data_IF_404949611152
#
_entry.id   IF_404949611152
#
_cell.length_a   1.000
_cell.length_b   1.000
_cell.length_c   1.000
_cell.angle_alpha   90.00
_cell.angle_beta   90.00
_cell.angle_gamma   90.00
#
_symmetry.space_group_name_H-M   'P 1'
#
loop_
_entity.id
_entity.type
_entity.pdbx_description
1 polymer ?
#
# COMPACT_ATOMS: atom_id res chain seq x y z
N UNK A 1 19.21 1.01 -15.98
CA UNK A 1 17.56 1.33 -16.55
C UNK A 1 16.73 1.25 -16.15
N UNK A 2 16.32 2.49 -15.72
CA UNK A 2 14.86 2.85 -15.13
C UNK A 2 13.93 2.19 -15.83
N UNK A 3 12.72 1.68 -15.47
CA UNK A 3 11.21 1.57 -15.60
C UNK A 3 10.18 2.27 -16.47
N UNK A 4 10.04 1.92 -17.43
CA UNK A 4 9.27 2.59 -18.22
C UNK A 4 7.37 2.36 -18.46
N UNK A 5 7.22 2.31 -17.54
CA UNK A 5 5.87 1.66 -17.21
C UNK A 5 4.96 2.39 -18.26
N UNK A 6 3.89 1.89 -18.84
CA UNK A 6 2.80 2.30 -19.17
C UNK A 6 1.56 1.89 -19.01
N UNK A 7 1.07 1.75 -17.93
CA UNK A 7 -0.16 1.95 -16.45
C UNK A 7 0.83 2.15 -15.33
N UNK A 8 0.30 2.80 -14.48
CA UNK A 8 0.33 3.07 -13.04
C UNK A 8 -1.28 2.55 -12.24
N UNK A 9 -1.39 2.15 -11.19
CA UNK A 9 -2.31 2.34 -10.31
C UNK A 9 -1.96 2.56 -8.69
N UNK A 10 -2.39 3.72 -8.52
CA UNK A 10 -2.59 3.79 -7.22
C UNK A 10 -3.70 3.34 -6.24
N UNK A 11 -2.82 2.95 -5.35
CA UNK A 11 -3.91 2.25 -4.41
C UNK A 11 -4.53 2.83 -3.49
N UNK A 12 -5.21 3.92 -3.36
CA UNK A 12 -5.75 4.51 -2.51
C UNK A 12 -4.70 5.77 -1.52
N UNK A 13 -5.47 6.71 -1.26
CA UNK A 13 -4.99 7.78 -0.12
C UNK A 13 -3.94 8.29 -0.75
N UNK A 14 -4.75 9.40 -1.93
CA UNK A 14 -3.44 10.80 -2.85
C UNK A 14 -3.72 11.51 -2.12
N UNK A 15 -4.84 11.81 -1.08
CA UNK A 15 -5.04 13.57 -0.37
C UNK A 15 -4.97 12.71 0.97
N UNK A 16 -4.78 13.89 1.91
CA UNK A 16 -4.53 13.58 3.40
C UNK A 16 -5.88 14.23 4.10
N UNK A 17 -6.68 15.27 3.79
CA UNK A 17 -7.60 15.87 4.11
C UNK A 17 -8.96 14.47 4.00
N UNK A 18 -9.71 14.16 5.68
CA UNK A 18 -10.59 13.04 5.41
C UNK A 18 -12.11 13.53 4.64
N UNK A 19 -12.40 14.76 4.99
CA UNK A 19 -13.99 15.57 4.75
C UNK A 19 -14.10 16.44 3.70
N UNK A 20 -12.89 17.08 3.25
CA UNK A 20 -12.92 17.58 2.32
C UNK A 20 -11.83 17.86 1.21
N UNK A 21 -11.91 18.54 0.43
CA UNK A 21 -10.89 18.50 -1.05
C UNK A 21 -9.95 19.67 -0.48
N UNK A 22 -8.70 19.73 -0.40
CA UNK A 22 -7.90 21.59 -0.15
C UNK A 22 -7.75 21.64 -1.54
N UNK A 23 -7.46 23.07 -1.57
CA UNK A 23 -6.81 23.79 -3.13
C UNK A 23 -5.59 23.19 -3.45
N UNK A 24 -4.91 22.75 -2.37
CA UNK A 24 -3.67 22.33 -2.16
C UNK A 24 -3.49 20.89 -2.89
N UNK A 25 -4.14 20.07 -2.29
CA UNK A 25 -4.70 18.31 -2.64
C UNK A 25 -4.92 18.40 -3.73
N UNK A 26 -5.80 19.25 -4.51
CA UNK A 26 -6.48 18.84 -5.83
C UNK A 26 -5.33 19.58 -6.54
N UNK A 27 -4.49 20.79 -6.51
CA UNK A 27 -3.07 21.03 -7.04
C UNK A 27 -1.74 20.24 -7.41
N UNK A 28 -1.89 19.34 -6.15
CA UNK A 28 -1.04 17.97 -6.41
C UNK A 28 -1.76 16.86 -6.39
N UNK A 29 -2.86 16.09 -6.64
CA UNK A 29 -3.04 15.28 -7.75
C UNK A 29 -3.18 15.74 -8.73
N UNK A 30 -3.72 16.32 -9.13
CA UNK A 30 -3.30 17.20 -10.69
C UNK A 30 -2.02 17.00 -11.41
N UNK A 31 -0.99 17.56 -10.39
CA UNK A 31 0.81 17.38 -11.06
C UNK A 31 1.41 16.05 -10.80
N UNK A 32 0.52 15.38 -9.77
CA UNK A 32 1.43 14.11 -9.90
C UNK A 32 0.62 13.22 -11.25
N UNK A 33 -0.49 13.36 -11.47
CA UNK A 33 -0.90 12.86 -12.90
C UNK A 33 -0.59 13.26 -14.09
N UNK A 34 -0.41 14.58 -14.01
CA UNK A 34 0.50 15.25 -15.35
C UNK A 34 2.02 14.94 -15.27
N UNK A 35 2.89 14.75 -13.76
CA UNK A 35 3.62 14.39 -13.99
C UNK A 35 4.04 13.33 -14.83
N UNK A 36 3.11 12.32 -14.33
CA UNK A 36 2.72 10.78 -14.76
C UNK A 36 3.12 10.71 -16.18
N UNK A 37 1.74 10.98 -16.80
CA UNK A 37 1.98 11.43 -18.65
C UNK A 37 2.96 11.65 -18.79
N UNK A 38 3.72 12.90 -18.44
CA UNK A 38 4.77 13.44 -18.97
C UNK A 38 6.29 12.48 -18.99
N UNK A 39 6.24 11.76 -18.21
CA UNK A 39 6.71 10.37 -18.24
C UNK A 39 6.73 9.00 -19.44
N UNK A 40 5.47 9.10 -20.21
CA UNK A 40 5.30 8.64 -21.02
C UNK A 40 4.49 7.35 -20.32
N UNK A 41 3.57 7.30 -19.62
CA UNK A 41 2.58 6.40 -18.59
C UNK A 41 1.20 6.84 -19.65
N UNK A 42 0.76 6.21 -19.87
CA UNK A 42 -0.42 5.89 -20.70
C UNK A 42 -1.90 5.77 -20.61
N UNK A 43 -1.55 5.38 -18.88
CA UNK A 43 -2.95 4.86 -18.21
C UNK A 43 -2.43 5.16 -16.36
N UNK A 44 -3.22 5.90 -16.05
CA UNK A 44 -2.86 6.41 -14.57
C UNK A 44 -4.55 5.75 -14.13
N UNK A 45 -4.60 5.12 -13.02
CA UNK A 45 -5.10 4.35 -12.30
C UNK A 45 -5.74 4.90 -11.12
N UNK A 46 -6.62 5.38 -10.39
CA UNK A 46 -6.18 5.80 -9.26
C UNK A 46 -7.98 4.87 -8.45
N UNK A 47 -7.31 3.76 -7.04
CA UNK A 47 -8.00 2.99 -6.88
C UNK A 47 -8.99 4.01 -5.23
N UNK A 48 -10.00 3.91 -4.92
CA UNK A 48 -10.07 5.13 -3.82
C UNK A 48 -9.93 4.51 -2.21
N UNK A 49 -8.79 5.61 -2.14
CA UNK A 49 -8.88 5.10 0.12
C UNK A 49 -9.74 5.74 0.48
N UNK A 50 -9.33 5.67 2.01
CA UNK A 50 -10.51 6.36 2.64
C UNK A 50 -10.70 7.72 2.83
N UNK A 51 -9.28 8.44 2.08
CA UNK A 51 -9.12 9.67 2.41
C UNK A 51 -9.67 10.21 0.66
N UNK A 52 -9.90 9.70 -0.08
CA UNK A 52 -9.52 9.95 -1.57
C UNK A 52 -11.35 10.74 -1.81
N UNK A 53 -12.07 10.95 -0.94
CA UNK A 53 -13.41 11.89 -0.86
C UNK A 53 -12.87 12.86 -1.82
N UNK A 54 -14.00 13.06 -2.80
CA UNK A 54 -13.57 14.26 -3.60
C UNK A 54 -12.95 14.51 -4.28
N UNK A 55 -11.81 13.74 -4.84
CA UNK A 55 -11.09 13.36 -5.87
C UNK A 55 -11.26 13.04 -7.30
N UNK A 56 -12.25 12.77 -7.31
CA UNK A 56 -12.48 11.75 -8.47
C UNK A 56 -12.82 12.74 -10.17
N UNK A 57 -13.08 14.08 -9.48
CA UNK A 57 -12.96 14.75 -10.49
C UNK A 57 -12.12 15.69 -10.88
N UNK A 58 -10.78 15.87 -9.72
CA UNK A 58 -9.38 16.11 -10.06
C UNK A 58 -8.90 15.09 -10.93
N UNK A 59 -9.16 13.73 -10.49
CA UNK A 59 -8.42 12.54 -11.44
C UNK A 59 -8.85 12.76 -12.53
N UNK A 60 -9.99 12.50 -13.08
CA UNK A 60 -10.50 12.39 -14.45
C UNK A 60 -10.40 13.76 -15.14
N UNK A 61 -10.14 14.66 -14.68
CA UNK A 61 -10.32 15.96 -15.64
C UNK A 61 -8.48 15.98 -16.00
N UNK A 62 -7.89 15.30 -15.04
CA UNK A 62 -6.29 15.30 -15.41
C UNK A 62 -5.76 14.12 -16.01
N UNK A 63 -6.62 13.33 -17.03
CA UNK A 63 -7.02 12.51 -17.78
C UNK A 63 -6.25 10.73 -16.42
N UNK A 64 -6.61 11.00 -15.53
CA UNK A 64 -6.65 9.70 -14.97
C UNK A 64 -8.15 8.68 -14.68
N UNK A 65 -8.14 7.58 -14.89
CA UNK A 65 -9.18 6.85 -14.22
C UNK A 65 -9.44 6.65 -12.21
N UNK A 66 -10.32 7.04 -12.15
CA UNK A 66 -11.04 6.61 -10.80
C UNK A 66 -11.95 5.43 -10.48
N UNK A 67 -11.34 4.19 -9.44
CA UNK A 67 -11.85 3.23 -9.50
C UNK A 67 -12.52 3.72 -7.93
N UNK A 68 -13.60 3.27 -7.82
CA UNK A 68 -14.24 3.34 -6.24
C UNK A 68 -13.91 1.74 -5.32
N UNK A 69 -13.69 1.14 -6.13
CA UNK A 69 -13.82 -0.27 -4.86
C UNK A 69 -12.37 -0.97 -5.17
N UNK A 70 -12.59 -1.89 -6.36
CA UNK A 70 -10.56 -2.34 -6.67
C UNK A 70 -10.88 -2.55 -8.01
N UNK A 71 -10.02 -2.95 -8.74
CA UNK A 71 -9.24 -3.01 -9.92
C UNK A 71 -8.53 -4.80 -9.93
N UNK A 72 -9.18 -5.42 -11.13
CA UNK A 72 -8.31 -6.30 -11.89
C UNK A 72 -7.30 -6.07 -12.23
N UNK A 73 -6.05 -6.28 -11.91
CA UNK A 73 -4.74 -5.46 -12.28
C UNK A 73 -4.05 -6.67 -13.10
N UNK A 74 -4.75 -7.82 -13.27
CA UNK A 74 -3.61 -8.71 -13.69
C UNK A 74 -4.75 -10.48 -13.89
N UNK A 75 -4.77 -11.17 -14.51
CA UNK A 75 -5.16 -12.34 -13.83
C UNK A 75 -4.97 -13.09 -12.65
N UNK A 76 -6.10 -13.04 -11.74
CA UNK A 76 -5.30 -13.56 -10.38
C UNK A 76 -5.07 -12.44 -9.33
N UNK A 77 -5.10 -11.29 -9.81
CA UNK A 77 -4.61 -10.18 -9.40
C UNK A 77 -5.25 -9.24 -9.34
N UNK A 78 -5.82 -8.51 -7.60
CA UNK A 78 -6.55 -7.75 -7.62
C UNK A 78 -5.98 -6.56 -6.29
N UNK A 79 -6.30 -5.29 -7.10
CA UNK A 79 -5.77 -4.02 -6.35
C UNK A 79 -7.00 -3.09 -5.75
N UNK A 80 -6.71 -3.08 -4.05
CA UNK A 80 -7.81 -2.50 -3.36
C UNK A 80 -7.14 -1.88 -2.32
N UNK A 81 -7.80 -0.54 -1.97
CA UNK A 81 -7.25 0.17 -0.79
C UNK A 81 -6.85 -0.67 0.36
N UNK A 82 -8.14 -1.35 0.83
CA UNK A 82 -7.90 -2.50 1.59
C UNK A 82 -8.59 -1.92 3.10
N UNK A 83 -9.08 -0.32 3.68
CA UNK A 83 -9.86 -0.45 4.65
C UNK A 83 -10.97 -1.09 4.83
N UNK A 84 -11.86 -1.46 3.84
CA UNK A 84 -13.03 -1.81 3.64
C UNK A 84 -12.71 -3.47 2.70
N UNK A 85 -13.67 -4.67 3.14
CA UNK A 85 -13.94 -5.53 1.84
C UNK A 85 -14.82 -5.00 0.75
N UNK A 86 -14.24 -5.98 -0.32
CA UNK A 86 -14.84 -6.00 -1.37
C UNK A 86 -15.18 -7.44 -1.91
N UNK A 87 -16.13 -7.53 -2.85
CA UNK A 87 -16.74 -8.70 -3.34
C UNK A 87 -15.95 -9.25 -4.46
N UNK A 88 -14.79 -10.24 -4.52
CA UNK A 88 -13.72 -10.65 -5.72
C UNK A 88 -13.37 -11.89 -5.49
N UNK A 89 -12.92 -12.75 -6.36
CA UNK A 89 -11.91 -13.77 -5.93
C UNK A 89 -10.45 -13.40 -7.01
N UNK A 90 -9.27 -13.74 -6.12
CA UNK A 90 -8.34 -13.41 -6.60
C UNK A 90 -7.12 -14.20 -5.41
N UNK A 91 -6.17 -14.98 -6.35
CA UNK A 91 -5.14 -15.43 -5.91
C UNK A 91 -3.90 -14.47 -4.68
N UNK A 92 -3.99 -12.82 -5.31
CA UNK A 92 -3.09 -12.17 -5.16
C UNK A 92 -4.10 -11.05 -4.76
N UNK A 93 -3.65 -10.20 -3.53
CA UNK A 93 -4.34 -9.07 -3.16
C UNK A 93 -3.44 -8.17 -2.80
N UNK A 94 -3.25 -6.77 -3.48
CA UNK A 94 -2.68 -5.98 -3.28
C UNK A 94 -3.13 -4.47 -2.36
N UNK A 95 -3.12 -4.29 -1.65
CA UNK A 95 -3.54 -3.43 -0.78
C UNK A 95 -2.47 -2.36 -0.29
N UNK A 96 -3.06 -1.28 0.23
CA UNK A 96 -2.46 0.20 0.62
C UNK A 96 -2.45 0.07 2.06
N UNK A 97 -3.58 1.10 2.61
CA UNK A 97 -3.99 1.26 4.06
C UNK A 97 -3.17 0.83 5.24
N UNK A 98 -2.33 -0.13 5.62
CA UNK A 98 -1.86 -0.44 6.57
C UNK A 98 -0.85 0.11 6.24
N UNK A 99 -0.11 0.62 5.66
CA UNK A 99 1.42 0.87 5.22
C UNK A 99 2.70 0.10 6.42
N UNK A 100 2.97 -0.83 6.42
CA UNK A 100 3.72 -1.37 7.31
C UNK A 100 5.30 -1.09 7.33
N UNK A 101 5.68 -0.99 8.54
CA UNK A 101 6.67 -0.71 8.72
C UNK A 101 7.52 -2.36 10.08
N UNK A 102 8.65 -2.25 9.92
CA UNK A 102 9.64 -2.91 11.31
C UNK A 102 10.37 -2.12 12.01
N UNK A 103 10.21 -2.43 13.19
CA UNK A 103 10.44 -1.62 13.79
C UNK A 103 11.99 -2.64 14.58
N UNK A 104 13.09 -2.08 14.69
CA UNK A 104 14.39 -2.43 14.98
C UNK A 104 14.77 -1.38 15.96
N UNK A 105 15.38 -1.90 16.90
CA UNK A 105 16.53 -1.54 18.31
C UNK A 105 18.26 -1.60 17.40
N UNK A 106 18.32 -0.63 17.23
CA UNK A 106 19.93 -0.51 17.06
C UNK A 106 20.72 0.38 18.09
N UNK A 107 21.68 0.02 18.70
CA UNK A 107 22.54 1.00 19.71
C UNK A 107 21.40 1.99 20.39
N UNK A 108 19.76 1.16 21.48
CA UNK A 108 19.47 2.10 22.33
C UNK A 108 18.30 2.88 21.62
N UNK A 109 18.64 3.11 19.85
CA UNK A 109 17.68 4.21 19.34
C UNK A 109 16.43 2.81 18.76
N UNK A 110 14.89 3.03 18.30
CA UNK A 110 13.76 2.63 17.48
C UNK A 110 13.85 3.38 16.60
N UNK A 111 14.30 2.78 15.57
CA UNK A 111 14.12 2.84 14.02
C UNK A 111 13.43 2.11 13.28
N UNK A 112 12.59 2.94 12.74
CA UNK A 112 11.49 1.97 11.38
C UNK A 112 11.81 2.30 10.56
N UNK A 113 11.34 1.12 9.68
CA UNK A 113 11.92 0.88 8.36
C UNK A 113 10.60 0.77 7.41
N UNK A 114 9.63 1.28 6.66
CA UNK A 114 9.02 0.74 5.71
C UNK A 114 9.26 -0.20 5.07
N UNK A 115 7.92 -1.44 4.91
CA UNK A 115 8.53 -2.67 4.11
C UNK A 115 7.04 -2.46 3.57
N UNK A 116 7.74 -3.54 2.48
CA UNK A 116 6.62 -4.30 1.79
C UNK A 116 6.13 -5.74 2.92
N UNK A 117 4.80 -5.98 3.36
CA UNK A 117 4.36 -7.04 3.59
C UNK A 117 3.75 -8.62 2.91
N UNK A 118 4.39 -9.32 2.86
CA UNK A 118 3.67 -10.96 2.00
C UNK A 118 3.15 -11.36 3.15
N UNK A 119 1.79 -11.70 3.36
CA UNK A 119 0.78 -12.57 4.24
C UNK A 119 0.02 -13.40 3.10
N UNK A 120 1.01 -14.86 3.70
CA UNK A 120 -0.43 -15.87 3.00
C UNK A 120 -1.51 -15.35 3.86
N UNK A 121 -2.37 -16.14 2.86
CA UNK A 121 -4.01 -16.42 3.46
C UNK A 121 -4.25 -17.27 3.66
N UNK A 122 -5.44 -17.31 4.63
CA UNK A 122 -5.76 -18.95 5.22
C UNK A 122 -6.49 -19.64 4.10
N UNK A 123 -7.51 -19.42 3.04
CA UNK A 123 -7.62 -20.09 1.95
C UNK A 123 -6.03 -20.13 0.98
N UNK A 124 -5.23 -20.13 1.28
CA UNK A 124 -3.85 -19.96 0.07
C UNK A 124 -3.73 -19.10 -0.62
N UNK A 125 -4.56 -17.99 -0.59
CA UNK A 125 -4.00 -16.89 -1.51
C UNK A 125 -3.13 -16.00 -0.75
N UNK A 126 -2.63 -15.07 -1.40
CA UNK A 126 -1.99 -14.05 -0.77
C UNK A 126 -1.91 -12.24 -0.63
N UNK A 127 -2.03 -12.19 0.37
CA UNK A 127 -2.12 -10.23 0.62
C UNK A 127 -0.77 -9.77 0.19
N UNK A 128 -0.55 -8.75 -0.30
CA UNK A 128 0.58 -7.68 -0.80
C UNK A 128 0.43 -6.42 0.10
N UNK A 129 0.91 -6.41 1.00
CA UNK A 129 0.92 -4.70 1.83
C UNK A 129 2.05 -4.02 1.26
N UNK A 130 1.65 -2.70 0.37
CA UNK A 130 2.48 -1.32 -0.15
C UNK A 130 3.07 -0.91 1.22
N UNK A 131 3.90 -0.60 1.62
CA UNK A 131 4.46 0.88 2.18
C UNK A 131 4.16 1.95 1.93
N UNK A 132 3.88 3.21 3.28
CA UNK A 132 3.56 4.42 2.59
C UNK A 132 4.97 5.25 1.68
N UNK A 133 4.10 5.80 0.75
CA UNK A 133 4.96 6.44 0.11
C UNK A 133 5.61 7.90 0.25
N UNK A 134 4.69 7.83 1.50
CA UNK A 134 4.88 9.46 2.22
C UNK A 134 5.85 9.82 3.16
N UNK A 135 6.37 11.03 3.25
CA UNK A 135 7.79 11.14 4.24
C UNK A 135 6.90 11.00 5.69
N UNK A 136 6.15 11.83 5.86
CA UNK A 136 5.35 11.86 6.93
C UNK A 136 4.69 10.50 7.86
N UNK A 137 4.86 9.26 7.19
CA UNK A 137 3.94 8.40 7.43
C UNK A 137 5.08 7.30 7.56
N UNK A 138 5.33 7.03 9.04
CA UNK A 138 5.94 6.16 9.57
C UNK A 138 5.49 4.55 9.68
N UNK A 139 4.15 4.61 8.97
CA UNK A 139 3.57 3.14 9.12
C UNK A 139 3.28 3.00 10.10
N UNK A 140 2.64 1.73 10.55
CA UNK A 140 2.29 0.53 11.36
C UNK A 140 3.45 -0.25 11.39
N UNK A 141 3.41 -0.38 13.08
CA UNK A 141 4.12 -1.98 13.38
C UNK A 141 3.77 -2.77 13.12
N UNK A 142 4.21 -3.79 12.33
CA UNK A 142 4.11 -5.07 11.33
C UNK A 142 4.62 -5.99 13.20
N UNK A 143 3.65 -6.91 13.42
CA UNK A 143 3.12 -7.36 14.99
C UNK A 143 2.39 -8.80 14.34
N UNK A 144 2.74 -9.59 15.80
CA UNK A 144 1.68 -10.80 15.83
C UNK A 144 0.58 -10.97 15.90
N UNK A 145 -0.10 -9.81 16.64
CA UNK A 145 -1.45 -9.74 16.97
C UNK A 145 -2.05 -9.18 15.74
N UNK A 146 -3.04 -10.14 15.37
CA UNK A 146 -3.67 -9.91 14.50
C UNK A 146 -4.95 -9.13 14.33
N UNK A 147 -5.25 -8.33 15.66
CA UNK A 147 -6.21 -7.22 16.16
C UNK A 147 -6.07 -6.00 16.17
N UNK A 148 -4.45 -5.70 15.65
CA UNK A 148 -3.70 -4.29 15.67
C UNK A 148 -3.56 -4.35 13.95
N UNK A 149 -3.85 -5.03 13.31
CA UNK A 149 -3.91 -4.46 11.48
C UNK A 149 -5.59 -3.25 11.47
N UNK A 150 -5.24 -2.64 10.50
CA UNK A 150 -6.00 -1.99 10.46
C UNK A 150 -6.68 -2.73 9.12
N UNK A 151 -6.54 -3.16 8.49
CA UNK A 151 -7.10 -3.66 7.06
C UNK A 151 -7.78 -5.19 7.76
N UNK A 152 -9.36 -5.33 7.17
CA UNK A 152 -10.29 -6.58 7.64
C UNK A 152 -9.41 -7.34 6.75
N UNK A 153 -8.81 -7.40 5.41
CA UNK A 153 -8.08 -8.23 4.84
C UNK A 153 -6.97 -8.90 5.70
N UNK A 154 -5.77 -8.28 6.05
CA UNK A 154 -5.40 -8.96 7.42
C UNK A 154 -5.82 -9.65 8.24
N UNK A 155 -6.48 -8.85 9.51
CA UNK A 155 -7.30 -9.47 10.02
C UNK A 155 -8.02 -10.80 10.32
N UNK A 156 -8.90 -10.71 8.93
CA UNK A 156 -10.23 -11.73 8.74
C UNK A 156 -9.38 -13.23 8.35
N UNK A 157 -8.64 -12.75 7.41
CA UNK A 157 -7.70 -14.39 6.60
C UNK A 157 -6.65 -14.20 6.52
N UNK A 158 -5.55 -13.46 7.18
CA UNK A 158 -4.17 -13.47 6.97
C UNK A 158 -3.39 -14.36 7.55
N UNK A 159 -2.33 -15.15 7.77
CA UNK A 159 -1.70 -15.47 8.75
C UNK A 159 -0.23 -14.73 8.79
N UNK A 160 -0.53 -14.38 9.72
CA UNK A 160 0.43 -13.13 10.55
C UNK A 160 1.13 -13.93 10.57
N UNK A 161 1.85 -15.22 11.34
CA UNK A 161 3.19 -15.95 11.66
C UNK A 161 3.75 -16.00 10.55
N UNK A 162 2.90 -16.41 9.59
CA UNK A 162 4.03 -16.25 8.57
C UNK A 162 4.22 -15.27 7.73
N UNK A 163 3.97 -13.92 7.94
CA UNK A 163 3.91 -12.82 6.89
C UNK A 163 5.36 -12.19 7.02
N UNK A 164 5.97 -12.04 5.57
CA UNK A 164 7.66 -12.35 5.14
C UNK A 164 8.08 -10.63 4.98
N UNK A 165 8.07 -9.33 5.87
CA UNK A 165 8.32 -8.30 5.69
C UNK A 165 9.65 -8.13 4.56
N UNK A 166 9.56 -7.26 4.05
CA UNK A 166 10.38 -7.05 2.73
C UNK A 166 10.94 -5.41 2.75
N UNK A 167 12.18 -4.78 3.83
CA UNK A 167 12.21 -3.66 3.69
C UNK A 167 12.50 -2.87 1.91
N UNK A 168 12.55 -2.05 2.07
CA UNK A 168 13.56 -0.84 1.34
C UNK A 168 13.92 0.26 1.32
N UNK A 169 15.05 0.48 1.06
CA UNK A 169 15.80 1.23 1.61
C UNK A 169 16.43 1.71 0.48
N UNK A 170 17.07 3.33 0.11
CA UNK A 170 17.75 3.63 -0.91
C UNK A 170 19.12 3.01 -0.68
N UNK A 171 19.97 2.83 0.58
CA UNK A 171 21.43 2.62 0.61
C UNK A 171 21.63 1.69 0.44
N UNK A 172 20.71 0.39 0.90
CA UNK A 172 21.15 -1.14 1.07
C UNK A 172 20.21 -2.01 0.43
N UNK A 173 19.23 -1.45 -0.88
CA UNK A 173 18.33 -1.82 -1.60
C UNK A 173 17.07 -2.68 -0.78
N UNK A 174 17.12 -3.72 -1.35
CA UNK A 174 15.54 -4.58 -0.64
C UNK A 174 16.30 -5.98 0.63
N UNK A 175 16.16 -5.79 1.60
CA UNK A 175 16.15 -6.89 2.86
C UNK A 175 15.11 -7.18 2.99
N UNK A 176 14.81 -8.99 2.11
CA UNK A 176 13.59 -9.74 2.56
C UNK A 176 14.47 -10.36 4.29
N UNK A 177 13.24 -10.23 5.09
CA UNK A 177 13.35 -10.83 6.58
C UNK A 177 12.82 -12.26 6.51
N UNK A 178 13.48 -13.16 7.65
CA UNK A 178 12.27 -14.17 8.19
C UNK A 178 10.86 -13.66 8.56
N UNK A 179 10.14 -14.93 8.39
CA UNK A 179 8.69 -14.87 8.85
C UNK A 179 8.44 -14.13 10.02
N UNK A 180 7.58 -13.39 10.62
CA UNK A 180 6.89 -12.73 11.90
C UNK A 180 7.55 -13.93 12.95
N UNK A 181 7.21 -15.20 12.68
CA UNK A 181 7.06 -15.85 14.13
C UNK A 181 8.40 -16.42 14.58
N UNK A 182 9.53 -16.06 13.51
CA UNK A 182 11.01 -15.97 13.99
C UNK A 182 11.60 -14.19 14.15
N UNK A 183 11.35 -13.69 13.64
CA UNK A 183 11.38 -12.05 13.95
C UNK A 183 10.71 -11.67 14.93
N UNK A 184 9.82 -12.15 15.64
CA UNK A 184 9.39 -11.85 17.12
C UNK A 184 10.15 -12.26 18.48
N UNK A 185 11.14 -13.57 17.91
CA UNK A 185 12.16 -14.05 18.79
C UNK A 185 13.38 -13.29 18.77
N UNK A 186 13.32 -12.92 17.48
CA UNK A 186 14.99 -11.66 17.65
C UNK A 186 14.78 -10.17 18.27
N UNK A 187 13.35 -9.41 17.66
CA UNK A 187 13.00 -8.28 18.18
C UNK A 187 12.42 -7.77 19.35
N UNK A 188 11.55 -9.35 19.96
CA UNK A 188 10.77 -8.72 21.14
C UNK A 188 11.98 -8.89 22.74
#
# INVERSE_FOLDING_TARGET
>A
MGLKPKKVVIVGDVKHAFDRLLKQEALETAKLLEWLSSRGVDKVIVIRGNHDNYIQGVVTKSGGEFVEDYLDVDKGIVAVHGHKKAEFNADIIIIGHEHPAIKINVAGSRVKYPAFLIVPREDGGTIVVLPALGVYQTGNPVTLDRSLYLSPYIREEGVVEEAVPIIIDESVGSLKLPPLRELDKILG
#
